data_IF_442811388813
#
_entry.id   IF_442811388813
#
_cell.length_a   1.000
_cell.length_b   1.000
_cell.length_c   1.000
_cell.angle_alpha   90.00
_cell.angle_beta   90.00
_cell.angle_gamma   90.00
#
_symmetry.space_group_name_H-M   'P 1'
#
loop_
_entity.id
_entity.type
_entity.pdbx_description
1 polymer ?
#
# COMPACT_ATOMS: atom_id res chain seq x y z
N UNK A 1 -3.65 6.53 -17.00
CA UNK A 1 -4.55 5.47 -16.00
C UNK A 1 -5.54 5.95 -15.52
N UNK A 2 -6.76 5.20 -15.51
CA UNK A 2 -8.33 5.18 -15.77
C UNK A 2 -8.52 6.23 -14.39
N UNK A 3 -7.72 5.38 -13.07
CA UNK A 3 -8.96 6.22 -11.67
C UNK A 3 -7.76 7.76 -11.62
N UNK A 4 -7.05 8.36 -11.94
CA UNK A 4 -6.44 9.30 -11.90
C UNK A 4 -7.31 10.49 -12.12
N UNK A 5 -7.67 10.34 -13.49
CA UNK A 5 -8.74 10.72 -13.94
C UNK A 5 -10.53 11.12 -13.80
N UNK A 6 -10.80 9.96 -13.36
CA UNK A 6 -12.17 9.51 -12.84
C UNK A 6 -12.20 10.61 -10.60
N UNK A 7 -10.60 10.51 -10.56
CA UNK A 7 -10.59 11.20 -9.18
C UNK A 7 -10.52 12.57 -9.38
N UNK A 8 -9.77 13.06 -10.16
CA UNK A 8 -9.44 14.43 -10.31
C UNK A 8 -11.11 15.17 -10.58
N UNK A 9 -11.53 14.11 -11.70
CA UNK A 9 -13.16 14.83 -11.66
C UNK A 9 -13.80 15.13 -10.80
N UNK A 10 -13.87 14.12 -9.76
CA UNK A 10 -14.34 13.65 -8.60
C UNK A 10 -14.61 14.84 -7.70
N UNK A 11 -12.83 15.07 -7.47
CA UNK A 11 -12.62 16.31 -7.02
C UNK A 11 -13.12 17.50 -7.60
N UNK A 12 -13.42 17.88 -8.70
CA UNK A 12 -13.50 18.89 -9.28
C UNK A 12 -15.23 19.44 -9.37
N UNK A 13 -15.98 17.93 -8.98
CA UNK A 13 -17.52 18.33 -8.98
C UNK A 13 -17.69 17.91 -7.16
N UNK A 14 -16.79 18.38 -6.39
CA UNK A 14 -16.96 18.00 -4.56
C UNK A 14 -17.13 17.08 -4.25
N UNK A 15 -16.88 16.08 -5.04
CA UNK A 15 -16.88 14.36 -4.19
C UNK A 15 -15.87 14.21 -3.69
N UNK A 16 -16.13 12.90 -2.50
CA UNK A 16 -15.25 12.75 -1.17
C UNK A 16 -14.80 11.53 -2.29
N UNK A 17 -14.14 10.90 -2.34
CA UNK A 17 -13.34 9.90 -2.87
C UNK A 17 -12.18 9.08 -1.80
N UNK A 18 -12.77 7.88 -1.98
CA UNK A 18 -12.08 6.59 -1.48
C UNK A 18 -10.85 6.06 -2.53
N UNK A 19 -9.73 6.13 -3.09
CA UNK A 19 -9.21 5.36 -3.75
C UNK A 19 -8.85 3.85 -3.41
N UNK A 20 -8.77 2.39 -3.99
CA UNK A 20 -8.33 1.16 -3.85
C UNK A 20 -7.18 1.14 -4.99
N UNK A 21 -7.12 2.33 -6.14
CA UNK A 21 -5.64 2.33 -6.61
C UNK A 21 -4.69 2.58 -5.93
N UNK A 22 -3.68 2.30 -4.98
CA UNK A 22 -2.16 2.00 -4.84
C UNK A 22 -1.31 2.87 -5.54
N UNK A 23 -1.16 2.14 -6.79
CA UNK A 23 -0.04 2.66 -7.81
C UNK A 23 -0.62 4.26 -8.26
N UNK A 24 -2.05 4.28 -8.16
CA UNK A 24 -1.99 6.15 -8.60
C UNK A 24 -1.62 7.15 -7.18
N UNK A 25 -2.16 6.23 -5.83
CA UNK A 25 -2.17 7.02 -4.91
C UNK A 25 -0.09 6.73 -4.72
N UNK A 26 0.29 6.16 -5.01
CA UNK A 26 1.61 6.55 -4.89
C UNK A 26 2.74 7.20 -5.38
N UNK A 27 1.97 7.45 -6.78
CA UNK A 27 2.42 8.26 -7.80
C UNK A 27 2.18 9.46 -8.13
N UNK A 28 0.70 9.47 -7.35
CA UNK A 28 0.20 11.64 -7.67
C UNK A 28 -0.93 11.82 -6.51
N UNK A 29 -0.69 10.94 -5.41
CA UNK A 29 -1.69 10.82 -4.13
C UNK A 29 -1.56 12.11 -3.22
N UNK A 30 -0.24 13.07 -3.44
CA UNK A 30 -0.24 14.16 -2.64
C UNK A 30 -0.62 15.04 -3.23
N UNK A 31 -0.46 14.88 -4.96
CA UNK A 31 -1.62 15.72 -5.37
C UNK A 31 -2.70 15.82 -5.61
N UNK A 32 -3.24 14.61 -5.58
CA UNK A 32 -5.25 13.95 -5.57
C UNK A 32 -5.90 14.95 -4.25
N UNK A 33 -4.67 14.59 -3.10
CA UNK A 33 -4.66 15.07 -1.49
C UNK A 33 -5.07 17.02 -1.01
N UNK A 34 -4.10 17.27 -2.14
CA UNK A 34 -3.93 18.37 -2.38
C UNK A 34 -4.89 19.32 -2.32
N UNK A 35 -5.20 18.97 -4.03
CA UNK A 35 -6.66 19.18 -4.93
C UNK A 35 -7.66 18.78 -3.91
N UNK A 36 -8.05 18.10 -3.02
CA UNK A 36 -9.29 17.78 -2.34
C UNK A 36 -9.31 18.65 -1.07
N UNK A 37 -7.90 19.17 -0.67
CA UNK A 37 -8.19 20.29 0.91
C UNK A 37 -8.74 21.50 0.15
N UNK A 38 -7.98 22.04 -1.22
CA UNK A 38 -8.48 23.06 -1.78
C UNK A 38 -10.16 22.80 -2.16
N UNK A 39 -10.47 22.12 -2.29
CA UNK A 39 -11.91 21.74 -2.37
C UNK A 39 -12.64 21.27 -1.49
N UNK A 40 -12.08 21.18 -0.74
CA UNK A 40 -12.79 21.18 0.74
C UNK A 40 -13.55 19.59 0.89
N UNK A 41 -12.82 18.93 0.20
CA UNK A 41 -13.23 17.55 0.02
C UNK A 41 -12.54 16.40 0.78
N UNK A 42 -12.51 15.02 1.74
CA UNK A 42 -11.74 14.55 1.37
C UNK A 42 -11.00 13.21 0.51
N UNK A 43 -9.98 13.08 0.05
CA UNK A 43 -9.18 12.28 -0.52
C UNK A 43 -8.54 11.02 0.46
N UNK A 44 -8.87 9.87 0.45
CA UNK A 44 -8.36 8.76 1.44
C UNK A 44 -8.70 7.46 0.18
N UNK A 45 -7.26 6.87 0.83
CA UNK A 45 -7.05 5.32 0.45
C UNK A 45 -8.17 4.36 1.53
N UNK A 46 -8.41 3.45 0.41
CA UNK A 46 -9.38 2.59 1.34
C UNK A 46 -8.87 1.81 2.65
N UNK A 47 -9.74 1.60 3.74
CA UNK A 47 -9.19 0.74 4.65
C UNK A 47 -9.10 -0.99 4.36
N UNK A 48 -8.31 -1.44 4.77
CA UNK A 48 -8.17 -3.03 5.32
C UNK A 48 -7.34 -3.55 3.71
N UNK A 49 -6.84 -2.45 2.80
CA UNK A 49 -5.11 -2.99 2.08
C UNK A 49 -3.82 -2.92 3.33
N UNK A 50 -3.05 -3.47 3.10
CA UNK A 50 -1.97 -3.63 3.92
C UNK A 50 -1.35 -2.47 4.15
N UNK A 51 -1.11 -1.10 3.21
CA UNK A 51 -0.53 -0.16 4.47
C UNK A 51 -1.35 0.66 5.10
N UNK A 52 -2.79 0.66 4.78
CA UNK A 52 -3.87 0.95 6.01
C UNK A 52 -3.80 -0.24 7.28
N UNK A 53 -3.36 -1.13 6.94
CA UNK A 53 -3.30 -1.93 8.47
C UNK A 53 -2.32 -1.78 9.44
N UNK A 54 -1.18 -1.71 8.45
CA UNK A 54 0.34 -1.54 8.68
C UNK A 54 0.23 0.20 10.03
N UNK A 55 -0.40 1.27 9.26
CA UNK A 55 -0.73 2.54 9.96
C UNK A 55 -1.31 2.11 11.32
N UNK A 56 -2.61 1.47 11.18
CA UNK A 56 -3.39 1.15 12.58
C UNK A 56 -2.63 0.59 13.40
N UNK A 57 -1.62 -0.19 13.25
CA UNK A 57 -0.49 -1.20 13.86
C UNK A 57 0.36 -0.25 14.63
N UNK A 58 1.04 0.81 13.76
CA UNK A 58 2.02 1.70 14.23
C UNK A 58 1.36 2.54 14.91
N UNK A 59 0.24 3.43 14.77
CA UNK A 59 -0.60 4.36 15.78
C UNK A 59 -0.93 3.80 16.71
N UNK A 60 -1.38 2.57 16.64
CA UNK A 60 -1.43 1.79 18.29
C UNK A 60 0.15 1.75 18.81
N UNK A 61 0.83 1.51 18.13
CA UNK A 61 2.05 1.16 19.08
C UNK A 61 2.67 2.37 19.49
N UNK A 62 2.38 3.78 18.71
CA UNK A 62 2.58 4.65 18.89
C UNK A 62 1.86 5.44 20.47
N UNK A 63 1.03 5.08 20.29
CA UNK A 63 -0.27 5.56 21.33
C UNK A 63 0.11 4.87 22.83
N UNK A 64 1.17 4.16 22.81
CA UNK A 64 0.83 3.06 23.85
C UNK A 64 2.44 3.16 24.58
N UNK A 65 3.06 4.52 23.93
CA UNK A 65 4.39 5.10 23.74
C UNK A 65 5.66 3.89 23.77
N UNK A 66 5.35 3.26 23.01
CA UNK A 66 6.60 2.09 22.19
C UNK A 66 7.29 2.56 21.56
N UNK A 67 8.73 2.49 20.95
CA UNK A 67 9.51 2.68 20.05
C UNK A 67 8.94 1.58 18.99
N UNK A 68 8.95 2.02 17.75
CA UNK A 68 8.91 1.02 16.58
C UNK A 68 9.78 1.30 15.86
N UNK A 69 11.16 0.45 16.08
CA UNK A 69 12.24 0.13 15.44
C UNK A 69 11.96 -0.56 13.96
N UNK A 70 11.02 -1.17 13.51
CA UNK A 70 10.55 -1.78 12.29
C UNK A 70 9.10 -1.45 12.27
N UNK A 71 8.37 -1.60 10.40
CA UNK A 71 7.33 -1.96 10.60
C UNK A 71 7.22 -2.41 9.21
N UNK A 72 6.68 -3.87 8.84
CA UNK A 72 6.32 -4.12 6.67
C UNK A 72 5.63 -5.19 6.70
N UNK A 73 5.89 -5.64 5.47
CA UNK A 73 5.22 -7.00 5.05
C UNK A 73 6.00 -8.39 4.56
N UNK A 74 6.11 -9.40 5.49
CA UNK A 74 6.73 -10.48 5.08
C UNK A 74 5.87 -11.47 3.84
N UNK A 75 6.43 -12.32 3.03
CA UNK A 75 5.57 -13.01 2.18
C UNK A 75 6.19 -14.45 2.65
N UNK A 76 4.86 -15.33 2.50
CA UNK A 76 5.16 -16.24 2.42
C UNK A 76 6.07 -17.29 1.56
N UNK A 77 6.05 -17.06 0.87
CA UNK A 77 6.74 -17.66 -0.84
C UNK A 77 8.38 -16.49 -1.15
N UNK A 78 9.45 -17.51 -1.60
CA UNK A 78 10.33 -16.78 -2.06
C UNK A 78 10.21 -15.87 -2.82
N UNK A 79 10.40 -14.78 -3.27
CA UNK A 79 10.56 -13.82 -3.67
C UNK A 79 11.43 -14.28 -5.40
N UNK A 80 10.72 -14.45 -6.34
CA UNK A 80 11.77 -14.62 -8.06
C UNK A 80 11.06 -13.94 -8.82
N UNK A 81 12.50 -12.40 -8.96
CA UNK A 81 12.26 -11.42 -10.05
C UNK A 81 12.10 -11.72 -11.23
N UNK A 82 12.52 -12.77 -11.85
CA UNK A 82 12.18 -13.88 -13.11
C UNK A 82 10.74 -14.33 -13.71
N UNK A 83 9.93 -13.73 -12.75
CA UNK A 83 8.49 -14.47 -12.73
C UNK A 83 8.07 -13.78 -13.66
N UNK A 84 7.59 -14.69 -14.57
CA UNK A 84 6.81 -13.44 -15.52
C UNK A 84 5.36 -14.62 -16.25
N UNK A 85 4.02 -13.40 -16.73
CA UNK A 85 3.08 -14.09 -16.63
C UNK A 85 2.82 -15.43 -17.61
N UNK A 86 3.90 -15.85 -18.55
CA UNK A 86 4.26 -16.70 -18.77
C UNK A 86 4.37 -18.04 -17.79
N UNK A 87 5.24 -17.87 -17.27
CA UNK A 87 5.76 -18.91 -16.23
C UNK A 87 4.95 -18.90 -15.15
N UNK A 88 3.93 -18.29 -14.95
CA UNK A 88 2.95 -18.45 -14.06
C UNK A 88 1.87 -18.74 -14.15
N UNK A 89 0.94 -18.79 -15.55
CA UNK A 89 0.01 -18.72 -16.30
C UNK A 89 -0.76 -20.23 -15.54
N UNK A 90 -0.14 -21.33 -15.45
CA UNK A 90 -0.74 -22.88 -15.10
C UNK A 90 -1.47 -22.61 -13.91
N UNK A 91 0.06 -22.09 -13.17
CA UNK A 91 -0.12 -22.00 -11.18
C UNK A 91 -1.21 -21.06 -11.34
N UNK A 92 -1.13 -19.75 -11.71
CA UNK A 92 -2.63 -18.83 -11.52
C UNK A 92 -3.61 -19.03 -12.17
N UNK A 93 -3.96 -20.01 -12.86
CA UNK A 93 -5.28 -20.52 -13.73
C UNK A 93 -5.34 -21.49 -12.70
N UNK A 94 -4.83 -22.48 -11.79
CA UNK A 94 -5.12 -23.49 -10.93
C UNK A 94 -5.80 -22.36 -9.49
N UNK A 95 -5.05 -21.68 -9.34
CA UNK A 95 -5.72 -20.71 -7.90
C UNK A 95 -6.43 -19.82 -8.54
N UNK A 96 -7.30 -20.05 -9.56
CA UNK A 96 -8.60 -18.96 -10.22
C UNK A 96 -8.18 -17.76 -10.02
N UNK A 97 -7.10 -17.27 -10.48
CA UNK A 97 -6.36 -16.01 -10.37
C UNK A 97 -5.39 -14.93 -11.42
N UNK A 98 -5.79 -14.07 -12.23
CA UNK A 98 -4.99 -13.85 -13.32
C UNK A 98 -3.47 -13.80 -13.53
N UNK A 99 -2.75 -14.37 -14.05
CA UNK A 99 -1.62 -14.60 -14.38
C UNK A 99 -0.34 -13.35 -14.38
N UNK A 100 -0.98 -12.25 -14.19
CA UNK A 100 -0.30 -10.35 -14.44
C UNK A 100 -0.58 -10.37 -12.62
N UNK A 101 -1.37 -10.22 -11.72
CA UNK A 101 -1.74 -10.17 -10.70
C UNK A 101 -0.73 -10.85 -9.79
N UNK A 102 -0.64 -12.43 -10.08
CA UNK A 102 -0.16 -13.62 -9.45
C UNK A 102 1.29 -13.02 -9.74
N UNK A 103 2.06 -13.07 -11.04
CA UNK A 103 3.36 -12.18 -11.28
C UNK A 103 3.57 -11.23 -10.55
N UNK A 104 2.88 -9.59 -10.65
CA UNK A 104 3.23 -9.27 -9.48
C UNK A 104 3.38 -9.13 -7.88
N UNK A 105 2.78 -10.43 -7.91
CA UNK A 105 2.54 -10.64 -5.93
C UNK A 105 4.09 -11.52 -6.17
N UNK A 106 4.08 -12.32 -6.80
CA UNK A 106 5.65 -13.52 -7.18
C UNK A 106 6.71 -12.64 -7.39
N UNK A 107 7.11 -11.82 -8.01
CA UNK A 107 7.87 -10.68 -8.26
C UNK A 107 8.50 -9.57 -7.47
N UNK A 108 7.16 -9.59 -6.17
CA UNK A 108 7.53 -8.40 -5.43
C UNK A 108 6.86 -6.98 -5.87
N UNK A 109 6.49 -6.47 -6.92
CA UNK A 109 5.93 -5.72 -7.57
C UNK A 109 5.10 -4.56 -7.05
N UNK A 110 4.02 -5.68 -6.81
CA UNK A 110 2.93 -5.65 -5.73
C UNK A 110 3.02 -5.06 -4.55
N UNK A 111 4.22 -5.79 -3.94
CA UNK A 111 4.70 -5.39 -2.94
C UNK A 111 5.63 -3.83 -2.19
N UNK A 112 5.75 -3.28 -3.31
CA UNK A 112 6.96 -2.06 -3.40
C UNK A 112 5.95 -0.77 -3.41
N UNK A 113 5.16 -1.26 -3.72
CA UNK A 113 4.10 0.03 -4.17
C UNK A 113 2.81 -0.10 -2.93
N UNK A 114 2.68 -1.26 -2.37
CA UNK A 114 2.21 -1.23 -1.05
C UNK A 114 2.89 -0.45 0.15
N UNK A 115 4.21 -0.44 0.26
CA UNK A 115 4.77 0.14 1.04
C UNK A 115 4.80 1.83 1.01
N UNK A 116 4.24 2.67 2.31
CA UNK A 116 3.88 3.72 2.15
C UNK A 116 5.03 4.69 1.63
N UNK A 117 5.05 5.23 1.09
CA UNK A 117 5.61 6.56 0.34
C UNK A 117 6.68 7.59 1.38
N UNK A 118 6.22 7.33 2.76
CA UNK A 118 6.74 7.59 4.14
C UNK A 118 8.55 7.15 3.63
N UNK A 119 9.11 8.45 3.59
CA UNK A 119 10.97 7.87 3.63
C UNK A 119 11.28 7.21 4.61
N UNK A 120 10.67 7.48 5.64
CA UNK A 120 10.73 6.71 6.84
C UNK A 120 10.54 4.81 7.09
N UNK A 121 9.78 4.40 6.12
CA UNK A 121 9.34 3.35 6.09
C UNK A 121 9.84 2.40 4.82
N UNK A 122 10.16 3.08 4.17
CA UNK A 122 11.00 2.37 3.01
C UNK A 122 11.94 1.54 2.82
N UNK A 123 12.33 0.41 3.97
CA UNK A 123 13.25 -0.89 4.16
C UNK A 123 12.71 -1.70 5.15
N UNK A 124 11.46 -1.72 5.79
CA UNK A 124 10.93 -2.19 7.26
C UNK A 124 10.29 -3.52 6.57
N UNK A 125 10.64 -4.67 7.42
CA UNK A 125 10.43 -5.74 7.53
C UNK A 125 9.87 -6.34 9.47
N UNK A 126 8.33 -6.36 8.76
CA UNK A 126 7.72 -6.98 10.28
C UNK A 126 7.75 -6.03 11.33
N UNK A 127 6.57 -5.48 12.24
CA UNK A 127 6.92 -4.97 13.51
C UNK A 127 7.78 -5.33 14.98
N UNK A 128 8.82 -4.69 14.39
CA UNK A 128 9.78 -4.67 15.75
C UNK A 128 9.50 -3.41 16.55
N UNK A 129 9.14 -3.96 18.11
CA UNK A 129 8.97 -3.05 19.02
C UNK A 129 10.00 -2.93 19.92
N UNK A 130 10.66 -2.14 20.30
CA UNK A 130 11.62 -1.96 21.84
C UNK A 130 10.39 -1.66 22.81
N UNK A 131 10.73 -2.49 23.85
CA UNK A 131 9.86 -2.09 25.05
C UNK A 131 10.87 -1.24 26.19
N UNK A 132 10.48 0.32 26.21
CA UNK A 132 11.14 1.23 26.93
C UNK A 132 11.37 0.61 28.43
N UNK A 133 10.52 -0.06 28.89
CA UNK A 133 10.62 -0.48 30.37
C UNK A 133 11.49 -1.91 30.60
N UNK A 134 11.96 -2.18 29.33
CA UNK A 134 13.17 -3.68 29.60
C UNK A 134 14.87 -3.04 28.80
N UNK A 135 15.19 -2.95 30.16
CA UNK A 135 16.76 -2.65 29.66
C UNK A 135 17.39 -4.78 29.65
#
# INVERSE_FOLDING_TARGET
>A
KPGVYIASNAISCKKHIVTLNVEADVTIGPLLKKMADEAGVVYTVSAGDEPAALKELYDFADALGLEVIAAGKGKNNPLDRYANPTTLKDYAESKGSSAHMMTSFVDGTNHTHSIPTSPELMHLRGLIIKNPLKN
#
